data_IF_057994403278
#
_entry.id   IF_057994403278
#
_cell.length_a   1.000
_cell.length_b   1.000
_cell.length_c   1.000
_cell.angle_alpha   90.00
_cell.angle_beta   90.00
_cell.angle_gamma   90.00
#
_symmetry.space_group_name_H-M   'P 1'
#
loop_
_entity.id
_entity.type
_entity.pdbx_description
1 polymer ?
#
# COMPACT_ATOMS: atom_id res chain seq x y z
N UNK A 1 -16.51 1.25 -32.65
CA UNK A 1 -15.99 0.54 -31.50
C UNK A 1 -16.34 0.34 -30.35
N UNK A 2 -17.89 0.40 -30.00
CA UNK A 2 -18.62 0.74 -28.51
C UNK A 2 -19.43 -0.79 -28.65
N UNK A 3 -19.37 -1.90 -29.20
CA UNK A 3 -20.47 -3.10 -28.69
C UNK A 3 -19.42 -3.85 -28.40
N UNK A 4 -18.52 -3.98 -28.74
CA UNK A 4 -17.18 -5.04 -27.87
C UNK A 4 -17.02 -5.26 -26.73
N UNK A 5 -17.11 -3.91 -26.22
CA UNK A 5 -16.66 -3.53 -24.88
C UNK A 5 -17.54 -4.18 -23.99
N UNK A 6 -18.79 -4.39 -24.05
CA UNK A 6 -19.66 -4.70 -23.40
C UNK A 6 -19.75 -6.26 -22.92
N UNK A 7 -19.23 -7.32 -23.80
CA UNK A 7 -19.21 -8.50 -23.78
C UNK A 7 -18.20 -9.68 -23.48
N UNK A 8 -17.32 -8.72 -22.96
CA UNK A 8 -15.77 -9.79 -22.73
C UNK A 8 -16.21 -9.92 -20.60
N UNK A 9 -15.81 -10.88 -20.18
CA UNK A 9 -15.66 -11.31 -19.09
C UNK A 9 -14.08 -11.11 -18.65
N UNK A 10 -14.69 -10.87 -17.10
CA UNK A 10 -13.82 -10.30 -16.38
C UNK A 10 -13.18 -11.72 -15.37
N UNK A 11 -12.16 -11.99 -15.02
CA UNK A 11 -12.34 -13.24 -14.70
C UNK A 11 -10.98 -13.44 -13.15
N UNK A 12 -10.90 -13.64 -12.12
CA UNK A 12 -10.47 -14.15 -10.96
C UNK A 12 -10.29 -14.89 -10.42
N UNK A 13 -9.33 -15.72 -10.22
CA UNK A 13 -8.82 -16.90 -8.93
C UNK A 13 -8.12 -16.67 -8.30
N UNK A 14 -8.53 -16.27 -7.17
CA UNK A 14 -7.54 -15.76 -6.01
C UNK A 14 -8.13 -15.69 -4.79
N UNK A 15 -7.57 -16.15 -3.24
CA UNK A 15 -7.41 -15.70 -2.24
C UNK A 15 -7.68 -14.18 -1.72
N UNK A 16 -9.28 -13.77 -1.20
CA UNK A 16 -9.42 -12.42 -1.56
C UNK A 16 -8.13 -11.41 0.09
N UNK A 17 -8.14 -12.42 1.22
CA UNK A 17 -7.08 -11.83 2.09
C UNK A 17 -5.84 -11.71 1.54
N UNK A 18 -5.42 -12.57 0.39
CA UNK A 18 -4.12 -11.72 -0.37
C UNK A 18 -4.33 -11.00 -1.98
N UNK A 19 -5.32 -10.98 -2.22
CA UNK A 19 -5.09 -10.37 -3.77
C UNK A 19 -6.53 -9.53 -3.11
N UNK A 20 -5.98 -7.86 -3.78
CA UNK A 20 -7.02 -6.65 -3.49
C UNK A 20 -7.85 -6.31 -4.58
N UNK A 21 -7.54 -7.08 -5.60
CA UNK A 21 -8.59 -7.11 -6.72
C UNK A 21 -9.76 -7.83 -6.34
N UNK A 22 -9.55 -9.18 -5.71
CA UNK A 22 -10.57 -9.99 -5.51
C UNK A 22 -11.32 -9.62 -4.08
N UNK A 23 -10.96 -9.07 -3.39
CA UNK A 23 -11.02 -8.21 -2.17
C UNK A 23 -12.08 -6.75 -2.48
N UNK A 24 -11.33 -5.93 -3.26
CA UNK A 24 -12.35 -5.22 -3.96
C UNK A 24 -13.25 -5.34 -4.89
N UNK A 25 -13.56 -6.19 -5.69
CA UNK A 25 -14.62 -6.35 -5.95
C UNK A 25 -16.47 -7.39 -5.21
N UNK A 26 -15.27 -8.07 -4.55
CA UNK A 26 -16.62 -9.17 -3.33
C UNK A 26 -16.77 -8.43 -2.48
N UNK A 27 -15.99 -7.90 -1.73
CA UNK A 27 -16.00 -7.21 -0.37
C UNK A 27 -16.09 -8.47 0.47
N UNK A 28 -15.50 -9.49 0.35
CA UNK A 28 -15.98 -10.63 1.30
C UNK A 28 -14.62 -11.47 1.48
N UNK A 29 -14.23 -11.79 2.48
CA UNK A 29 -12.91 -12.15 3.02
C UNK A 29 -12.74 -13.38 3.00
N UNK A 30 -12.24 -14.59 1.94
CA UNK A 30 -11.79 -15.57 2.62
C UNK A 30 -10.11 -16.24 2.50
N UNK A 31 -9.79 -17.18 2.94
CA UNK A 31 -8.23 -17.43 2.89
C UNK A 31 -8.15 -18.28 2.19
N UNK A 32 -9.03 -18.82 1.21
CA UNK A 32 -8.67 -20.06 0.50
C UNK A 32 -9.20 -19.58 -1.12
N UNK A 33 -8.57 -19.84 -2.16
CA UNK A 33 -8.97 -19.39 -3.51
C UNK A 33 -10.41 -19.50 -3.87
N UNK A 34 -11.13 -18.62 -4.82
CA UNK A 34 -12.57 -18.65 -5.26
C UNK A 34 -12.09 -18.29 -6.72
N UNK A 35 -13.50 -18.16 -6.92
CA UNK A 35 -13.59 -17.93 -8.41
C UNK A 35 -14.46 -16.97 -8.79
N UNK A 36 -14.40 -15.64 -9.07
CA UNK A 36 -15.38 -14.65 -9.91
C UNK A 36 -15.32 -13.95 -10.91
N UNK A 37 -15.97 -14.51 -11.25
CA UNK A 37 -16.52 -14.10 -13.18
C UNK A 37 -17.44 -13.34 -12.86
N UNK A 38 -17.09 -11.94 -13.66
CA UNK A 38 -18.11 -10.66 -14.14
C UNK A 38 -18.59 -10.83 -15.28
N UNK A 39 -19.77 -10.68 -16.12
CA UNK A 39 -19.90 -10.83 -16.95
C UNK A 39 -21.43 -10.03 -17.49
N UNK A 40 -21.46 -9.37 -18.10
CA UNK A 40 -23.07 -8.26 -18.59
C UNK A 40 -22.67 -7.73 -17.34
N UNK A 41 -22.06 -7.07 -16.81
CA UNK A 41 -22.21 -6.47 -15.54
C UNK A 41 -22.56 -6.77 -13.91
N UNK A 42 -23.00 -8.21 -14.34
CA UNK A 42 -23.22 -9.31 -13.08
C UNK A 42 -21.91 -10.16 -12.47
N UNK A 43 -22.30 -10.33 -10.99
CA UNK A 43 -20.96 -11.34 -10.72
C UNK A 43 -21.39 -12.67 -10.24
N UNK A 44 -20.89 -13.60 -10.64
CA UNK A 44 -20.74 -15.21 -9.75
C UNK A 44 -19.91 -14.96 -9.30
N UNK A 45 -20.15 -15.56 -7.94
CA UNK A 45 -19.02 -16.50 -7.20
C UNK A 45 -18.82 -18.02 -7.14
N UNK A 46 -17.57 -18.90 -7.34
CA UNK A 46 -17.74 -19.88 -7.08
C UNK A 46 -17.12 -20.57 -5.68
N UNK A 47 -17.92 -20.70 -4.66
CA UNK A 47 -17.47 -20.77 -3.85
C UNK A 47 -17.09 -22.23 -2.59
N UNK A 48 -16.68 -22.83 -2.48
CA UNK A 48 -16.46 -24.14 -1.92
C UNK A 48 -17.31 -24.15 -0.52
N UNK A 49 -17.90 -25.49 -0.32
CA UNK A 49 -19.14 -25.76 0.73
C UNK A 49 -18.54 -25.02 2.15
N UNK A 50 -17.30 -24.67 2.63
CA UNK A 50 -17.36 -23.79 3.58
C UNK A 50 -17.35 -22.71 3.88
N UNK A 51 -17.74 -21.65 2.56
CA UNK A 51 -17.78 -20.19 2.32
C UNK A 51 -18.81 -19.96 1.58
N UNK A 52 -19.86 -20.90 1.04
CA UNK A 52 -20.99 -20.58 0.55
C UNK A 52 -22.04 -19.85 1.16
N UNK A 53 -22.53 -19.98 2.70
CA UNK A 53 -23.51 -19.90 2.99
C UNK A 53 -23.42 -18.25 3.70
N UNK A 54 -22.24 -18.11 4.09
CA UNK A 54 -21.25 -16.87 4.67
C UNK A 54 -21.19 -16.10 2.78
N UNK A 55 -20.12 -16.30 2.29
CA UNK A 55 -20.54 -15.65 0.53
C UNK A 55 -22.22 -14.68 0.48
N UNK A 56 -22.67 -16.17 0.31
CA UNK A 56 -24.14 -15.60 0.41
C UNK A 56 -25.00 -13.99 1.21
N UNK A 57 -24.13 -14.12 2.44
CA UNK A 57 -24.76 -13.31 3.15
C UNK A 57 -23.72 -12.10 3.26
N UNK A 58 -22.14 -12.26 2.86
CA UNK A 58 -21.49 -10.73 3.17
C UNK A 58 -21.08 -10.66 1.90
N UNK A 59 -20.80 -11.27 0.31
CA UNK A 59 -19.93 -11.01 -1.01
C UNK A 59 -21.07 -9.98 -1.69
N UNK A 60 -20.38 -8.70 -2.04
CA UNK A 60 -21.31 -8.24 -2.85
C UNK A 60 -21.11 -8.80 -4.26
N UNK A 61 -22.07 -9.64 -4.35
CA UNK A 61 -22.13 -10.87 -6.18
C UNK A 61 -23.86 -10.61 -6.01
N UNK A 62 -24.23 -11.16 -7.69
CA UNK A 62 -25.48 -11.38 -7.72
C UNK A 62 -25.80 -12.69 -7.93
N UNK A 63 -24.91 -13.71 -8.23
CA UNK A 63 -24.84 -14.84 -8.33
C UNK A 63 -23.53 -16.07 -7.64
N UNK A 64 -23.84 -17.12 -7.28
CA UNK A 64 -23.53 -17.64 -6.05
C UNK A 64 -23.77 -19.46 -6.95
N UNK A 65 -22.46 -20.14 -6.67
CA UNK A 65 -22.39 -21.86 -7.53
C UNK A 65 -21.46 -22.14 -6.24
N UNK A 66 -21.78 -23.32 -6.23
CA UNK A 66 -21.52 -24.42 -5.42
C UNK A 66 -20.14 -25.15 -5.96
N UNK A 67 -18.56 -24.88 -5.72
CA UNK A 67 -17.52 -25.77 -6.35
C UNK A 67 -17.76 -26.96 -6.57
N UNK A 68 -17.86 -27.88 -5.50
CA UNK A 68 -18.37 -29.07 -5.24
C UNK A 68 -19.30 -29.63 -6.39
N UNK A 69 -20.47 -29.07 -6.87
CA UNK A 69 -21.40 -29.22 -7.92
C UNK A 69 -20.74 -29.37 -9.08
N UNK A 70 -20.32 -28.14 -9.65
CA UNK A 70 -18.55 -28.43 -10.58
C UNK A 70 -17.74 -28.75 -11.02
N UNK A 71 -17.36 -29.70 -9.68
CA UNK A 71 -16.66 -30.73 -9.37
C UNK A 71 -17.08 -31.87 -9.67
N UNK A 72 -18.08 -32.25 -8.86
CA UNK A 72 -18.86 -33.79 -9.44
C UNK A 72 -19.02 -33.84 -10.97
N UNK A 73 -19.63 -32.80 -11.72
CA UNK A 73 -19.51 -32.65 -13.02
C UNK A 73 -18.19 -33.53 -13.75
N UNK A 74 -17.38 -32.92 -13.20
CA UNK A 74 -15.88 -32.96 -13.82
C UNK A 74 -15.46 -34.27 -13.69
N UNK A 75 -15.46 -35.05 -12.32
CA UNK A 75 -14.67 -36.47 -11.31
C UNK A 75 -15.98 -36.98 -12.33
N UNK A 76 -17.13 -37.08 -12.31
CA UNK A 76 -18.19 -37.94 -13.29
C UNK A 76 -17.92 -39.36 -12.77
N UNK A 77 -17.18 -40.50 -12.90
CA UNK A 77 -17.05 -41.90 -12.46
C UNK A 77 -15.98 -42.00 -11.90
N UNK A 78 -14.76 -41.15 -11.84
CA UNK A 78 -13.84 -41.02 -11.47
C UNK A 78 -13.66 -40.88 -10.03
N UNK A 79 -12.83 -41.91 -9.30
CA UNK A 79 -12.27 -41.99 -7.75
C UNK A 79 -11.64 -40.88 -7.39
N UNK A 80 -11.04 -40.15 -8.13
CA UNK A 80 -10.30 -39.27 -7.90
C UNK A 80 -11.02 -37.75 -8.43
N UNK A 81 -10.73 -36.90 -7.58
CA UNK A 81 -10.99 -35.28 -7.15
C UNK A 81 -9.97 -34.63 -8.39
N UNK A 82 -11.10 -34.19 -9.45
CA UNK A 82 -10.20 -33.14 -10.62
C UNK A 82 -9.39 -32.01 -9.96
N UNK A 83 -8.61 -31.55 -10.73
CA UNK A 83 -7.38 -30.79 -10.77
C UNK A 83 -8.58 -29.37 -10.56
N UNK A 84 -8.12 -28.34 -9.78
CA UNK A 84 -9.04 -27.37 -10.02
C UNK A 84 -9.36 -26.15 -11.28
N UNK A 85 -8.17 -26.39 -11.96
CA UNK A 85 -7.98 -25.47 -13.22
C UNK A 85 -9.05 -26.64 -14.37
N UNK A 86 -9.56 -27.63 -14.28
CA UNK A 86 -10.54 -28.52 -14.77
C UNK A 86 -11.66 -27.96 -14.38
N UNK A 87 -12.23 -28.03 -13.36
CA UNK A 87 -13.19 -27.44 -12.77
C UNK A 87 -13.57 -25.78 -13.09
N UNK A 88 -12.17 -25.22 -12.84
CA UNK A 88 -12.51 -23.65 -13.81
C UNK A 88 -12.75 -23.90 -15.19
N UNK A 89 -12.44 -24.55 -15.66
CA UNK A 89 -12.55 -24.60 -17.47
C UNK A 89 -13.90 -25.43 -17.64
N UNK A 90 -14.55 -26.25 -16.75
CA UNK A 90 -16.04 -27.01 -16.74
C UNK A 90 -16.61 -25.85 -16.87
N UNK A 91 -16.79 -24.99 -15.29
CA UNK A 91 -17.71 -23.84 -15.14
C UNK A 91 -17.79 -22.71 -16.40
N UNK A 92 -16.89 -22.30 -16.92
CA UNK A 92 -16.90 -21.37 -17.56
C UNK A 92 -17.51 -22.08 -19.14
N UNK A 93 -16.95 -23.08 -19.63
CA UNK A 93 -17.82 -23.90 -20.54
C UNK A 93 -19.52 -23.84 -19.84
N UNK A 94 -19.97 -23.80 -19.19
CA UNK A 94 -21.34 -23.73 -18.71
C UNK A 94 -22.10 -22.72 -18.98
N UNK A 95 -21.20 -21.61 -18.52
CA UNK A 95 -21.24 -20.16 -18.64
C UNK A 95 -21.40 -19.74 -20.09
N UNK A 96 -20.95 -20.91 -20.73
CA UNK A 96 -20.62 -20.25 -22.41
C UNK A 96 -19.59 -19.14 -22.78
N UNK A 97 -18.52 -19.05 -21.53
CA UNK A 97 -17.28 -18.01 -21.92
C UNK A 97 -16.46 -18.71 -22.70
N UNK A 98 -16.37 -17.64 -24.05
CA UNK A 98 -14.89 -18.27 -25.00
C UNK A 98 -13.93 -17.15 -24.60
N UNK A 99 -14.15 -16.07 -23.54
CA UNK A 99 -12.50 -15.25 -23.40
C UNK A 99 -12.91 -14.35 -22.50
N UNK A 100 -11.99 -14.06 -21.43
CA UNK A 100 -12.11 -13.59 -20.85
C UNK A 100 -10.78 -12.16 -20.19
N UNK A 101 -11.07 -11.40 -19.58
CA UNK A 101 -9.60 -10.63 -19.17
C UNK A 101 -9.59 -10.92 -17.60
N UNK A 102 -7.88 -11.48 -17.12
CA UNK A 102 -7.48 -11.56 -16.32
C UNK A 102 -6.43 -11.00 -15.50
N UNK A 103 -6.37 -10.74 -14.12
CA UNK A 103 -5.24 -10.06 -13.82
C UNK A 103 -4.19 -10.49 -14.44
N UNK A 104 -2.93 -9.34 -14.06
CA UNK A 104 -1.66 -9.43 -14.69
C UNK A 104 -0.95 -10.78 -14.34
N UNK A 105 -0.88 -11.00 -13.01
CA UNK A 105 -0.61 -12.09 -11.93
C UNK A 105 -1.50 -13.42 -11.95
N UNK A 106 -2.29 -13.68 -12.98
CA UNK A 106 -3.10 -14.35 -12.79
C UNK A 106 -2.23 -15.94 -13.37
N UNK A 107 -2.34 -17.05 -12.36
CA UNK A 107 -1.52 -18.57 -12.40
C UNK A 107 -1.42 -18.85 -13.87
N UNK A 108 -0.43 -19.38 -14.31
CA UNK A 108 -0.12 -20.13 -15.96
C UNK A 108 -0.94 -21.31 -16.11
N UNK A 109 -0.74 -21.73 -14.76
CA UNK A 109 -1.59 -23.03 -14.91
C UNK A 109 -2.78 -23.23 -15.57
N UNK A 110 -3.92 -22.13 -15.02
CA UNK A 110 -5.08 -22.05 -15.22
C UNK A 110 -5.44 -21.57 -16.60
N UNK A 111 -4.35 -20.65 -17.07
CA UNK A 111 -4.71 -19.89 -18.20
C UNK A 111 -3.93 -21.00 -20.07
N UNK A 112 -3.06 -22.54 -19.37
CA UNK A 112 -3.05 -23.09 -20.16
C UNK A 112 -4.47 -24.39 -20.23
N UNK A 113 -4.65 -24.87 -19.11
CA UNK A 113 -6.24 -25.42 -18.95
C UNK A 113 -7.40 -24.90 -19.60
N UNK A 114 -7.38 -23.24 -19.89
CA UNK A 114 -8.43 -22.71 -20.02
C UNK A 114 -8.12 -22.61 -21.73
N UNK A 115 -7.06 -22.53 -22.39
CA UNK A 115 -6.61 -22.87 -23.63
C UNK A 115 -6.69 -23.82 -24.45
N UNK A 116 -6.25 -25.26 -23.98
CA UNK A 116 -6.51 -26.49 -23.92
C UNK A 116 -8.23 -26.64 -23.83
N UNK A 117 -8.80 -25.87 -23.56
CA UNK A 117 -10.31 -25.66 -23.61
C UNK A 117 -10.78 -24.71 -24.55
N UNK A 118 -10.35 -24.32 -25.02
CA UNK A 118 -10.87 -23.55 -26.62
C UNK A 118 -11.49 -21.75 -25.77
N UNK A 119 -10.93 -21.93 -24.27
CA UNK A 119 -11.01 -20.35 -23.56
C UNK A 119 -9.87 -19.59 -23.63
N UNK A 120 -10.36 -18.27 -24.59
CA UNK A 120 -9.16 -17.45 -24.49
C UNK A 120 -9.06 -16.97 -23.49
N UNK A 121 -7.81 -16.22 -22.41
CA UNK A 121 -7.69 -15.52 -21.17
C UNK A 121 -6.84 -14.56 -21.95
N UNK A 122 -6.94 -13.42 -21.24
CA UNK A 122 -5.72 -11.99 -21.80
C UNK A 122 -5.88 -11.74 -20.49
N UNK A 123 -4.37 -10.94 -20.38
CA UNK A 123 -3.82 -10.33 -19.25
C UNK A 123 -4.29 -8.63 -19.32
N UNK A 124 -4.96 -8.00 -17.85
CA UNK A 124 -5.38 -6.54 -18.13
C UNK A 124 -4.14 -5.80 -18.55
N UNK A 125 -4.22 -4.45 -19.49
CA UNK A 125 -3.21 -3.76 -19.01
C UNK A 125 -3.83 -2.55 -18.88
N UNK A 126 -2.91 -2.37 -17.84
CA UNK A 126 -2.59 -2.12 -16.22
C UNK A 126 -3.88 -2.20 -14.99
N UNK A 127 -4.40 -1.41 -14.60
CA UNK A 127 -5.22 -1.76 -13.64
C UNK A 127 -6.18 -2.54 -13.82
N UNK A 128 -6.37 -3.53 -13.74
CA UNK A 128 -7.49 -4.92 -13.70
C UNK A 128 -8.90 -3.90 -13.47
N UNK A 129 -8.86 -3.50 -12.37
CA UNK A 129 -10.54 -2.58 -11.84
C UNK A 129 -9.97 -0.80 -12.32
N UNK A 130 -10.31 -0.10 -13.05
CA UNK A 130 -9.86 1.09 -13.28
C UNK A 130 -10.87 2.03 -11.87
N UNK A 131 -11.99 1.26 -11.67
CA UNK A 131 -12.61 2.41 -10.83
C UNK A 131 -12.05 2.91 -9.17
N UNK A 132 -10.77 1.75 -8.94
CA UNK A 132 -9.66 1.58 -7.66
C UNK A 132 -8.47 3.36 -8.03
N UNK A 133 -8.83 3.46 -9.15
CA UNK A 133 -7.94 4.66 -9.09
C UNK A 133 -8.41 5.99 -8.13
N UNK A 134 -9.98 6.22 -8.73
CA UNK A 134 -10.69 7.50 -8.51
C UNK A 134 -11.28 6.64 -7.40
N UNK A 135 -11.07 7.31 -6.13
CA UNK A 135 -11.79 6.62 -4.68
C UNK A 135 -13.08 7.57 -4.44
N UNK A 136 -14.04 6.61 -4.18
CA UNK A 136 -15.46 7.48 -3.95
C UNK A 136 -15.61 7.75 -2.12
N UNK A 137 -16.43 8.68 -1.72
CA UNK A 137 -16.43 8.64 -0.59
C UNK A 137 -16.37 7.75 0.43
N UNK A 138 -16.90 6.60 0.29
CA UNK A 138 -17.24 5.51 1.26
C UNK A 138 -15.40 5.09 1.11
N UNK A 139 -14.64 5.22 0.19
CA UNK A 139 -13.61 4.51 0.38
C UNK A 139 -12.60 5.58 0.92
N UNK A 140 -12.70 6.97 0.41
CA UNK A 140 -11.53 7.83 1.37
C UNK A 140 -11.92 7.62 3.26
N UNK A 141 -13.38 7.25 3.51
CA UNK A 141 -13.40 7.23 5.01
C UNK A 141 -12.85 6.14 5.28
N UNK A 142 -13.17 4.50 4.83
CA UNK A 142 -12.05 3.69 4.93
C UNK A 142 -10.45 3.82 5.32
N UNK A 143 -10.09 4.54 4.17
CA UNK A 143 -9.16 5.00 4.42
C UNK A 143 -8.23 6.05 5.60
N UNK A 144 -9.33 6.89 5.47
CA UNK A 144 -9.32 7.65 6.83
C UNK A 144 -9.06 7.06 8.32
N UNK A 145 -10.35 5.80 8.47
CA UNK A 145 -9.75 4.88 9.23
C UNK A 145 -8.46 3.91 9.23
N UNK A 146 -8.09 3.41 8.44
CA UNK A 146 -6.85 3.24 8.09
C UNK A 146 -6.08 4.13 8.57
N UNK A 147 -5.93 5.39 8.14
CA UNK A 147 -4.85 6.44 8.83
C UNK A 147 -4.81 6.86 10.29
N UNK A 148 -5.78 6.68 10.88
CA UNK A 148 -6.24 7.10 12.49
C UNK A 148 -5.65 5.25 13.03
N UNK A 149 -5.32 4.40 12.52
CA UNK A 149 -4.67 3.29 13.32
C UNK A 149 -2.91 3.61 12.86
N UNK A 150 -2.78 4.14 11.65
CA UNK A 150 -1.26 4.81 11.59
C UNK A 150 -0.63 5.57 12.82
N UNK A 151 -1.63 6.43 13.15
CA UNK A 151 -1.37 7.70 14.04
C UNK A 151 -1.50 6.84 15.72
N UNK A 152 -1.94 5.74 15.56
CA UNK A 152 -2.29 5.27 16.86
C UNK A 152 -0.79 4.34 17.10
N UNK A 153 -0.30 4.08 16.03
CA UNK A 153 1.56 3.34 15.84
C UNK A 153 2.50 4.67 16.39
N UNK A 154 1.97 5.93 15.42
CA UNK A 154 3.35 7.09 15.35
C UNK A 154 3.02 7.31 17.04
N UNK A 155 2.09 7.45 17.35
CA UNK A 155 1.54 8.10 18.64
C UNK A 155 2.61 7.45 19.54
N UNK A 156 2.51 5.77 19.66
CA UNK A 156 3.49 4.77 20.88
C UNK A 156 4.58 4.98 20.36
N UNK A 157 5.13 5.18 18.89
CA UNK A 157 6.05 5.60 18.84
C UNK A 157 7.17 6.52 19.76
N UNK A 158 5.98 7.84 19.84
CA UNK A 158 6.96 9.61 20.43
C UNK A 158 6.56 9.13 21.80
N UNK A 159 5.83 8.16 22.05
CA UNK A 159 5.24 7.78 23.90
C UNK A 159 6.58 7.15 24.38
N UNK A 160 6.94 5.64 23.44
CA UNK A 160 8.30 5.46 23.94
C UNK A 160 9.38 6.40 24.20
N UNK A 161 9.74 6.78 22.73
CA UNK A 161 10.78 7.68 22.36
C UNK A 161 11.15 8.94 23.71
N UNK A 162 9.61 9.51 24.23
CA UNK A 162 10.18 10.88 25.10
C UNK A 162 10.51 9.96 26.63
N UNK A 163 9.66 8.79 26.79
CA UNK A 163 10.39 8.17 27.92
C UNK A 163 11.50 7.57 27.88
N UNK A 164 12.23 7.28 27.01
CA UNK A 164 14.02 6.85 26.91
C UNK A 164 14.39 8.03 27.89
N UNK A 165 15.59 7.83 27.66
CA UNK A 165 16.82 8.46 28.85
C UNK A 165 17.95 7.98 27.79
N UNK A 166 18.82 9.44 27.75
CA UNK A 166 20.24 8.74 27.00
C UNK A 166 21.39 8.11 28.13
N UNK A 167 21.87 7.40 27.63
CA UNK A 167 22.89 6.06 28.98
C UNK A 167 24.33 6.61 28.40
N UNK A 168 25.24 6.09 28.18
CA UNK A 168 26.53 6.48 28.18
C UNK A 168 26.73 6.06 26.44
N UNK A 169 27.42 7.23 25.71
CA UNK A 169 27.82 6.67 24.46
C UNK A 169 26.56 6.96 23.55
N UNK A 170 25.01 8.18 24.23
CA UNK A 170 24.22 8.37 23.74
C UNK A 170 23.14 7.01 23.69
N UNK A 171 23.59 6.04 23.69
CA UNK A 171 22.38 5.27 23.05
C UNK A 171 21.41 5.78 24.26
N UNK A 172 20.32 5.51 23.87
CA UNK A 172 18.65 5.50 24.49
C UNK A 172 18.32 4.14 25.45
N UNK A 173 17.70 4.05 26.46
CA UNK A 173 17.58 3.19 26.98
C UNK A 173 15.84 3.37 27.66
N UNK A 174 15.17 2.16 27.74
CA UNK A 174 13.69 2.56 27.91
C UNK A 174 13.43 1.07 29.06
N UNK A 175 12.80 1.05 29.78
CA UNK A 175 12.31 0.33 30.90
C UNK A 175 13.72 -0.42 31.03
N UNK A 176 14.90 0.27 31.41
CA UNK A 176 15.67 -0.38 32.13
C UNK A 176 16.85 -1.07 30.99
N UNK A 177 16.53 -1.49 29.72
CA UNK A 177 16.88 -1.72 28.50
C UNK A 177 17.41 -1.24 27.64
N UNK A 178 18.37 -1.40 26.43
CA UNK A 178 18.55 -0.74 25.71
C UNK A 178 17.41 -0.16 24.39
N UNK A 179 16.97 0.97 24.08
CA UNK A 179 16.12 0.92 23.16
C UNK A 179 16.58 0.28 22.04
N UNK A 180 16.38 -0.41 21.22
CA UNK A 180 16.61 -0.52 19.79
C UNK A 180 15.64 -0.49 18.67
N UNK A 181 15.70 -0.39 17.71
CA UNK A 181 14.59 -0.58 16.59
C UNK A 181 13.79 -1.48 16.48
N UNK A 182 14.07 -2.61 16.94
CA UNK A 182 13.53 -3.71 17.48
C UNK A 182 12.20 -3.54 18.12
N UNK A 183 12.69 -3.38 19.40
CA UNK A 183 11.52 -2.76 20.65
C UNK A 183 11.00 -1.36 20.03
N UNK A 184 11.41 -0.69 19.75
CA UNK A 184 10.39 0.11 19.40
C UNK A 184 9.46 -0.26 18.10
N UNK A 185 9.98 -0.80 17.00
CA UNK A 185 8.94 -1.39 16.13
C UNK A 185 7.68 -2.13 16.73
N UNK A 186 8.08 -3.31 17.54
CA UNK A 186 7.53 -4.53 18.14
C UNK A 186 6.44 -3.38 19.35
N UNK A 187 6.71 -2.07 19.88
CA UNK A 187 5.87 -1.11 20.54
C UNK A 187 4.68 -0.57 19.29
N UNK A 188 5.24 -0.56 18.39
CA UNK A 188 4.49 0.80 17.69
C UNK A 188 3.10 -0.70 16.73
N UNK A 189 3.94 -1.75 16.15
CA UNK A 189 3.19 -3.02 15.88
C UNK A 189 1.91 -3.19 16.55
N UNK A 190 2.26 -3.71 17.94
CA UNK A 190 1.59 -4.21 19.09
C UNK A 190 0.37 -2.54 19.16
N UNK A 191 0.37 -1.58 19.13
CA UNK A 191 -0.35 -0.43 18.85
C UNK A 191 -1.21 -0.27 17.53
N UNK A 192 -0.63 -0.57 16.46
CA UNK A 192 -1.68 -0.91 15.34
C UNK A 192 -2.44 -2.36 15.74
N UNK A 193 -1.80 -3.31 15.89
CA UNK A 193 -2.72 -4.09 15.99
C UNK A 193 -3.91 -4.35 17.03
N UNK A 194 -3.79 -3.49 18.07
CA UNK A 194 -5.00 -3.44 19.36
C UNK A 194 -5.75 -2.06 18.89
N UNK A 195 -5.09 -1.45 17.78
CA UNK A 195 -6.34 -0.65 16.58
C UNK A 195 -6.87 -0.92 15.74
N UNK A 196 -6.62 -2.27 15.41
CA UNK A 196 -7.49 -3.13 14.44
C UNK A 196 -6.47 -3.24 13.09
N UNK A 197 -5.72 -2.84 12.95
CA UNK A 197 -4.65 -3.12 12.19
C UNK A 197 -3.69 -4.03 11.85
N UNK A 198 -3.00 -4.61 10.77
CA UNK A 198 -2.31 -5.78 10.88
C UNK A 198 -1.15 -4.90 10.18
N UNK A 199 -0.05 -4.55 11.04
CA UNK A 199 1.17 -4.20 10.61
C UNK A 199 1.67 -4.77 9.67
N UNK A 200 2.56 -3.95 8.66
CA UNK A 200 2.88 -4.31 7.54
C UNK A 200 4.12 -3.60 7.59
N UNK A 201 5.46 -3.93 7.80
CA UNK A 201 7.12 -3.84 7.05
C UNK A 201 7.39 -2.56 8.02
N UNK A 202 6.97 -2.22 8.90
CA UNK A 202 6.99 -0.85 9.69
C UNK A 202 8.41 -0.61 9.47
N UNK A 203 8.72 0.98 9.50
CA UNK A 203 10.19 0.99 9.40
C UNK A 203 10.34 2.06 11.12
N UNK A 204 11.99 1.87 11.62
CA UNK A 204 12.41 2.80 12.25
C UNK A 204 13.80 2.54 12.22
N UNK A 205 14.24 3.44 11.53
CA UNK A 205 15.95 3.37 11.29
C UNK A 205 15.97 5.15 11.84
N UNK A 206 17.36 4.30 12.34
CA UNK A 206 18.44 5.77 13.37
C UNK A 206 19.58 5.98 12.61
N UNK A 207 19.80 6.77 12.23
CA UNK A 207 21.75 7.55 11.83
C UNK A 207 21.15 7.50 10.44
N UNK A 208 22.31 6.74 9.88
CA UNK A 208 22.88 6.69 9.10
C UNK A 208 21.89 5.39 7.94
N UNK A 209 21.03 4.28 8.72
CA UNK A 209 20.54 3.31 8.42
C UNK A 209 19.33 4.29 7.58
N UNK A 210 18.86 5.59 8.16
CA UNK A 210 17.97 6.16 7.81
C UNK A 210 18.11 6.30 6.36
N UNK A 211 19.48 6.38 5.92
CA UNK A 211 19.79 7.13 4.45
C UNK A 211 19.47 6.21 3.33
N UNK A 212 19.26 4.38 3.71
CA UNK A 212 18.33 3.23 2.61
C UNK A 212 16.87 3.70 3.27
N UNK A 213 16.00 4.30 2.34
CA UNK A 213 14.67 4.52 2.61
C UNK A 213 13.55 3.23 3.06
N UNK A 214 14.09 2.02 2.79
CA UNK A 214 13.73 0.91 2.69
C UNK A 214 14.26 -0.07 4.00
N UNK A 215 15.60 0.07 4.56
CA UNK A 215 15.95 -0.14 5.67
C UNK A 215 14.71 -0.18 6.93
N UNK A 216 14.74 -1.84 7.32
CA UNK A 216 13.61 -1.69 8.35
C UNK A 216 14.47 -0.92 9.66
N UNK A 217 15.61 -0.92 10.07
CA UNK A 217 16.58 -0.53 10.88
C UNK A 217 16.50 -1.67 11.91
N UNK A 218 17.86 -1.55 12.84
CA UNK A 218 18.04 -2.54 13.68
C UNK A 218 19.65 -2.28 14.75
N UNK A 219 19.15 -2.85 15.68
CA UNK A 219 20.10 -2.67 17.28
C UNK A 219 19.70 -1.14 17.93
N UNK A 220 21.17 -0.66 18.38
CA UNK A 220 20.34 0.45 19.28
C UNK A 220 20.00 1.81 18.82
N UNK A 221 19.42 2.12 19.57
CA UNK A 221 18.48 3.94 18.63
C UNK A 221 19.70 5.24 19.74
N UNK A 222 19.95 6.15 19.50
CA UNK A 222 20.90 6.79 20.08
C UNK A 222 20.41 8.20 19.87
N UNK A 223 20.60 9.08 21.35
CA UNK A 223 20.10 9.99 21.50
C UNK A 223 20.64 11.30 20.48
N UNK A 224 20.40 12.37 19.92
CA UNK A 224 20.09 13.77 19.24
C UNK A 224 21.37 12.95 17.59
N UNK A 225 20.36 12.06 17.26
CA UNK A 225 20.25 11.29 15.80
C UNK A 225 19.27 11.24 15.53
N UNK A 226 18.48 11.31 13.97
CA UNK A 226 17.53 11.47 13.30
C UNK A 226 17.12 9.76 13.37
N UNK A 227 15.64 9.84 13.36
CA UNK A 227 14.97 8.51 13.46
C UNK A 227 13.88 8.67 12.60
N UNK A 228 13.62 7.69 11.00
CA UNK A 228 12.51 8.02 10.35
C UNK A 228 11.36 6.33 11.31
N UNK A 229 10.19 6.87 11.41
CA UNK A 229 9.47 6.05 11.80
C UNK A 229 8.63 6.25 10.62
N UNK A 230 7.71 5.33 9.85
CA UNK A 230 7.60 4.94 8.63
C UNK A 230 6.15 3.88 8.99
N UNK A 231 5.29 3.99 9.03
CA UNK A 231 3.91 3.21 9.52
C UNK A 231 2.98 3.32 8.76
N UNK A 232 2.98 1.77 7.83
CA UNK A 232 1.77 1.65 6.64
C UNK A 232 0.85 0.37 6.72
N UNK A 233 -0.07 0.24 8.38
CA UNK A 233 -0.60 -0.85 8.47
C UNK A 233 -1.92 -1.10 7.41
N UNK A 234 -2.20 -2.28 6.96
CA UNK A 234 -3.90 -2.36 6.71
C UNK A 234 -5.22 -2.42 7.72
N UNK A 235 -5.76 -1.88 7.49
CA UNK A 235 -7.12 -2.27 7.94
C UNK A 235 -7.87 -3.47 7.83
N UNK A 236 -7.71 -4.09 9.42
CA UNK A 236 -8.21 -5.59 9.40
C UNK A 236 -9.52 -5.48 8.65
N UNK A 237 -10.76 -4.40 8.79
CA UNK A 237 -11.48 -4.91 8.56
C UNK A 237 -12.13 -4.48 7.24
N UNK A 238 -11.43 -3.59 6.41
CA UNK A 238 -11.60 -2.84 5.01
C UNK A 238 -10.60 -3.15 4.29
N UNK A 239 -9.60 -3.85 4.34
CA UNK A 239 -8.57 -3.98 3.42
C UNK A 239 -7.89 -2.82 3.19
N UNK A 240 -8.12 -2.07 3.63
CA UNK A 240 -7.75 -0.50 2.92
C UNK A 240 -5.68 0.30 3.82
N UNK A 241 -5.38 0.70 2.81
CA UNK A 241 -3.73 1.09 3.92
C UNK A 241 -3.64 2.29 4.53
N UNK A 242 -3.37 2.56 5.45
CA UNK A 242 -2.76 3.70 6.35
C UNK A 242 -1.00 3.69 5.99
N UNK A 243 -1.09 5.17 5.70
CA UNK A 243 0.62 5.55 5.44
C UNK A 243 1.26 6.60 5.95
N UNK A 244 2.26 6.49 6.50
CA UNK A 244 2.90 8.26 7.27
C UNK A 244 4.02 7.43 7.80
N UNK A 245 5.29 8.52 7.11
CA UNK A 245 6.25 8.82 7.84
C UNK A 245 6.82 10.14 8.68
N UNK A 246 7.04 9.72 9.78
CA UNK A 246 7.78 10.75 10.06
C UNK A 246 9.19 11.00 10.50
N UNK A 247 9.94 11.70 10.84
CA UNK A 247 11.58 11.62 11.16
C UNK A 247 11.47 12.74 12.49
N UNK A 248 11.89 12.31 13.72
CA UNK A 248 12.03 12.77 14.94
C UNK A 248 13.60 12.81 15.18
N UNK A 249 13.79 13.22 16.21
CA UNK A 249 15.09 12.66 17.21
C UNK A 249 14.85 12.37 18.62
N UNK A 250 15.04 11.96 19.68
CA UNK A 250 15.42 12.10 21.11
C UNK A 250 16.50 12.83 21.35
N UNK A 251 16.19 14.51 21.87
CA UNK A 251 17.55 15.12 22.73
C UNK A 251 17.21 16.41 21.49
N UNK A 252 18.50 16.88 21.09
CA UNK A 252 18.88 18.60 20.15
C UNK A 252 19.24 18.16 18.91
N UNK A 253 19.05 18.62 17.95
CA UNK A 253 19.50 18.55 16.62
C UNK A 253 20.20 19.36 16.31
N UNK A 254 21.69 19.08 15.60
CA UNK A 254 22.70 20.09 15.35
C UNK A 254 21.83 21.28 14.15
N UNK A 255 22.56 21.93 13.70
CA UNK A 255 22.08 23.21 13.19
C UNK A 255 21.87 22.13 11.66
N UNK A 256 22.68 21.44 11.42
CA UNK A 256 22.83 20.69 10.01
C UNK A 256 21.60 19.59 9.97
N UNK A 257 21.60 18.96 10.74
CA UNK A 257 20.08 17.96 10.63
C UNK A 257 18.94 18.90 10.86
N UNK A 258 18.90 20.01 11.28
CA UNK A 258 17.63 21.20 11.55
C UNK A 258 17.47 21.58 10.40
N UNK A 259 18.26 22.01 9.50
CA UNK A 259 18.89 22.57 8.14
C UNK A 259 17.56 21.26 7.06
N UNK A 260 18.56 20.34 7.13
CA UNK A 260 18.50 19.05 6.13
C UNK A 260 16.37 18.94 7.08
N UNK A 261 15.86 18.47 8.04
CA UNK A 261 14.74 18.61 8.36
C UNK A 261 13.93 19.68 7.61
N UNK A 262 13.85 20.96 8.19
CA UNK A 262 13.52 22.07 7.58
C UNK A 262 13.35 22.19 6.27
N UNK A 263 14.20 21.32 5.30
CA UNK A 263 14.35 21.40 4.10
C UNK A 263 13.31 20.45 3.75
N UNK A 264 13.26 18.85 4.14
CA UNK A 264 12.16 18.37 3.67
C UNK A 264 11.10 18.87 3.76
N UNK A 265 10.60 19.89 5.36
CA UNK A 265 9.49 19.58 5.68
C UNK A 265 8.52 21.49 4.50
N UNK A 266 9.93 21.63 4.02
CA UNK A 266 9.32 22.97 3.15
C UNK A 266 9.50 22.37 1.58
N UNK A 267 9.87 21.11 1.29
CA UNK A 267 9.92 20.66 -0.05
C UNK A 267 8.28 20.15 0.09
N UNK A 268 7.91 19.34 1.08
CA UNK A 268 6.65 19.05 1.28
C UNK A 268 5.54 19.77 1.28
N UNK A 269 5.86 20.84 1.72
CA UNK A 269 5.13 21.77 1.90
C UNK A 269 4.04 22.40 0.22
N UNK A 270 5.84 22.48 -0.53
CA UNK A 270 6.01 22.93 -1.88
C UNK A 270 5.09 22.00 -2.62
N UNK A 271 5.42 20.63 -2.98
CA UNK A 271 4.82 19.37 -3.36
C UNK A 271 3.02 19.79 -2.90
N UNK A 272 2.96 19.61 -1.89
CA UNK A 272 1.16 19.71 -1.33
C UNK A 272 0.93 20.77 -1.72
N UNK A 273 1.42 22.02 -2.13
CA UNK A 273 0.56 23.80 -2.90
C UNK A 273 0.66 23.26 -4.24
N UNK A 274 1.06 22.15 -4.94
CA UNK A 274 1.29 21.95 -6.19
C UNK A 274 0.24 20.94 -6.74
N UNK A 275 -0.15 20.18 -6.03
CA UNK A 275 -1.16 18.71 -6.11
C UNK A 275 -2.06 19.00 -6.58
N UNK A 276 -2.87 18.96 -7.62
CA UNK A 276 -3.91 19.50 -7.86
C UNK A 276 -4.30 18.68 -9.42
N UNK A 277 -5.64 18.16 -9.71
CA UNK A 277 -6.20 17.28 -10.56
C UNK A 277 -5.72 18.37 -12.02
N UNK A 278 -5.25 17.65 -13.12
CA UNK A 278 -4.68 17.91 -14.39
C UNK A 278 -3.41 18.57 -14.00
N UNK A 279 -2.26 18.44 -12.91
CA UNK A 279 -1.23 18.78 -13.21
C UNK A 279 -0.35 17.29 -13.50
N UNK A 280 0.67 17.92 -14.24
CA UNK A 280 1.86 16.39 -14.63
C UNK A 280 2.29 16.65 -13.46
N UNK A 281 2.61 15.13 -12.63
CA UNK A 281 3.49 15.17 -11.39
C UNK A 281 4.64 14.89 -11.52
N UNK A 282 5.72 14.28 -12.79
CA UNK A 282 6.76 15.28 -13.04
C UNK A 282 6.97 16.56 -13.06
N UNK A 283 6.13 17.37 -13.16
CA UNK A 283 6.69 19.06 -12.64
C UNK A 283 6.91 18.78 -11.79
N UNK A 284 5.81 18.25 -10.15
CA UNK A 284 6.12 18.60 -8.70
C UNK A 284 7.04 17.67 -8.20
N UNK A 285 7.53 16.87 -9.09
CA UNK A 285 8.82 16.21 -8.64
C UNK A 285 10.29 17.17 -8.73
N UNK A 286 10.20 17.58 -10.08
CA UNK A 286 10.93 18.11 -10.50
C UNK A 286 11.02 19.51 -9.88
N UNK A 287 10.39 20.25 -9.52
CA UNK A 287 10.49 21.70 -8.52
C UNK A 287 10.68 20.97 -7.04
N UNK A 288 10.34 19.92 -6.47
CA UNK A 288 11.28 19.54 -4.88
C UNK A 288 12.75 18.95 -5.15
N UNK A 289 13.03 18.52 -6.06
CA UNK A 289 14.26 18.66 -6.52
C UNK A 289 15.39 19.62 -6.73
N UNK A 290 14.73 20.61 -7.59
CA UNK A 290 15.55 21.94 -7.74
C UNK A 290 15.60 22.91 -6.49
N UNK A 291 14.31 23.18 -5.07
CA UNK A 291 14.06 23.22 -4.25
C UNK A 291 15.14 22.70 -3.45
N UNK A 292 15.24 21.57 -3.54
CA UNK A 292 16.64 20.67 -2.23
C UNK A 292 17.60 21.10 -2.91
N UNK A 293 18.25 20.83 -4.18
CA UNK A 293 19.62 21.63 -4.54
C UNK A 293 19.66 23.26 -4.07
N UNK A 294 18.48 23.70 -4.66
CA UNK A 294 18.95 25.62 -3.93
C UNK A 294 19.49 25.75 -2.47
N UNK A 295 18.93 24.29 -2.08
CA UNK A 295 18.87 24.41 -0.37
C UNK A 295 20.30 23.75 0.16
N UNK A 296 21.02 23.37 -0.68
CA UNK A 296 22.37 22.80 -1.03
C UNK A 296 22.30 21.12 -0.46
N UNK A 297 21.55 20.53 -1.19
CA UNK A 297 20.98 19.27 -0.78
C UNK A 297 20.87 19.01 -2.34
N UNK A 298 21.73 18.71 -3.19
CA UNK A 298 21.69 18.18 -4.56
C UNK A 298 21.51 16.61 -4.03
N UNK A 299 20.85 15.73 -5.67
CA UNK A 299 20.67 14.62 -5.78
C UNK A 299 21.81 14.09 -6.76
N UNK A 300 23.18 13.41 -6.14
CA UNK A 300 24.22 13.07 -6.93
C UNK A 300 24.79 12.01 -5.84
N UNK A 301 26.06 11.63 -6.83
CA UNK A 301 26.68 10.19 -6.25
C UNK A 301 28.06 10.75 -5.14
N UNK A 302 27.95 10.15 -3.90
CA UNK A 302 28.93 10.60 -3.27
C UNK A 302 29.56 9.21 -2.47
N UNK A 303 31.24 8.93 -3.06
CA UNK A 303 31.97 8.34 -2.51
C UNK A 303 31.19 6.99 -2.91
N UNK A 304 30.38 6.71 -4.23
CA UNK A 304 29.69 5.40 -4.79
C UNK A 304 28.08 5.48 -4.21
N UNK A 305 27.83 5.84 -3.81
CA UNK A 305 26.52 6.19 -3.14
C UNK A 305 25.35 7.21 -3.52
N UNK A 306 24.17 7.04 -3.55
CA UNK A 306 23.35 8.08 -3.55
C UNK A 306 23.30 8.35 -2.48
N UNK A 307 23.00 10.38 -2.61
CA UNK A 307 22.46 11.02 -1.38
C UNK A 307 21.50 11.85 -2.09
N UNK A 308 20.96 12.81 -1.66
CA UNK A 308 19.52 13.50 -1.75
C UNK A 308 18.50 12.97 -1.65
N UNK A 309 17.68 13.08 -3.00
CA UNK A 309 16.31 12.62 -2.64
C UNK A 309 16.43 12.08 -4.48
N UNK A 310 16.73 10.65 -4.43
CA UNK A 310 16.26 9.82 -5.37
C UNK A 310 15.93 9.08 -5.32
N UNK A 311 14.55 8.84 -4.64
CA UNK A 311 13.07 8.13 -5.16
C UNK A 311 11.99 9.01 -5.53
N UNK A 312 10.53 8.54 -5.86
CA UNK A 312 9.69 8.88 -6.37
C UNK A 312 8.91 10.15 -4.81
N UNK A 313 8.34 11.11 -5.48
CA UNK A 313 7.52 11.74 -4.58
C UNK A 313 6.66 11.50 -3.84
N UNK A 314 5.66 10.27 -4.67
CA UNK A 314 4.78 9.87 -3.72
C UNK A 314 4.04 8.61 -4.94
N UNK A 315 3.31 7.80 -4.36
CA UNK A 315 2.42 6.64 -5.23
C UNK A 315 1.02 6.67 -4.26
N UNK A 316 0.29 6.07 -5.71
CA UNK A 316 -1.31 6.05 -4.99
C UNK A 316 -1.39 4.97 -3.66
N UNK A 317 -2.59 5.26 -2.95
CA UNK A 317 -2.68 4.15 -1.85
C UNK A 317 -3.84 4.19 -1.71
N UNK A 318 -4.24 2.57 -1.71
CA UNK A 318 -6.12 2.13 -1.45
C UNK A 318 -5.57 0.85 -0.76
N UNK A 319 -6.09 -0.34 -1.35
CA UNK A 319 -5.97 -1.96 -1.35
C UNK A 319 -4.61 -2.19 -1.28
N UNK A 320 -3.71 -1.97 -1.71
CA UNK A 320 -2.50 -2.18 -1.73
C UNK A 320 -1.30 -0.53 -1.14
N UNK A 321 -0.28 -1.22 -0.12
CA UNK A 321 0.34 -0.48 -0.05
C UNK A 321 1.18 0.83 -1.28
N UNK A 322 1.51 0.14 -2.13
CA UNK A 322 1.72 0.87 -3.71
C UNK A 322 0.92 0.35 -4.87
N UNK A 323 0.02 1.11 -4.93
CA UNK A 323 -1.35 0.93 -6.18
C UNK A 323 -0.83 2.27 -6.87
N UNK A 324 -1.32 2.33 -8.01
CA UNK A 324 -1.78 3.54 -9.27
C UNK A 324 -2.48 4.42 -8.72
N UNK A 325 -2.02 5.77 -9.07
CA UNK A 325 -0.54 6.00 -9.94
C UNK A 325 0.75 6.24 -9.23
N UNK A 326 1.63 6.32 -9.74
CA UNK A 326 3.04 6.74 -9.60
C UNK A 326 3.03 8.45 -9.29
N UNK A 327 3.13 8.89 -8.46
CA UNK A 327 2.89 10.66 -8.93
C UNK A 327 3.12 11.17 -10.19
N UNK A 328 4.78 10.79 -10.10
CA UNK A 328 6.07 11.33 -11.23
C UNK A 328 6.10 10.94 -12.38
N UNK A 329 4.82 9.90 -12.89
CA UNK A 329 4.56 9.64 -13.72
C UNK A 329 3.60 9.82 -14.70
N UNK A 330 2.39 10.72 -14.00
CA UNK A 330 1.28 10.81 -14.08
C UNK A 330 0.88 12.07 -14.08
N UNK A 331 -0.18 12.34 -15.20
CA UNK A 331 -1.24 13.81 -15.22
C UNK A 331 -2.51 13.37 -14.14
N UNK A 332 -1.93 14.02 -12.71
CA UNK A 332 -3.32 13.98 -11.49
C UNK A 332 -4.45 14.11 -11.71
N UNK A 333 -5.58 12.84 -11.65
CA UNK A 333 -6.40 12.98 -11.75
C UNK A 333 -7.61 13.00 -10.32
N UNK A 334 -8.79 14.03 -10.46
CA UNK A 334 -9.52 14.09 -9.64
C UNK A 334 -9.92 13.23 -8.24
N UNK A 335 -10.27 12.73 -7.43
CA UNK A 335 -10.54 11.73 -6.32
C UNK A 335 -9.19 11.11 -6.53
N UNK A 336 -8.22 10.57 -6.91
CA UNK A 336 -7.10 10.16 -6.81
C UNK A 336 -6.52 10.37 -5.09
N UNK A 337 -6.22 9.24 -4.34
CA UNK A 337 -5.16 9.00 -3.19
C UNK A 337 -3.69 8.76 -2.99
N UNK A 338 -3.15 9.82 -3.12
CA UNK A 338 -1.99 9.69 -2.94
C UNK A 338 -0.52 10.01 -1.65
N UNK A 339 0.39 9.04 -1.25
CA UNK A 339 1.35 9.60 -0.86
C UNK A 339 1.97 11.08 -0.93
N UNK A 340 2.78 11.65 -0.33
CA UNK A 340 3.38 13.08 -0.63
C UNK A 340 4.65 12.44 0.46
N UNK A 341 5.68 12.19 0.47
CA UNK A 341 6.24 11.90 1.01
C UNK A 341 7.91 12.23 0.18
N UNK A 342 8.48 13.35 0.62
CA UNK A 342 10.02 13.85 -0.08
C UNK A 342 10.81 13.72 0.96
N UNK A 343 12.18 13.10 0.42
CA UNK A 343 13.05 12.83 1.68
C UNK A 343 14.44 13.00 1.39
N UNK A 344 15.61 13.36 1.99
CA UNK A 344 16.69 13.85 1.79
C UNK A 344 17.48 12.51 2.97
N UNK A 345 18.86 12.04 1.71
CA UNK A 345 19.69 11.02 2.81
C UNK A 345 21.21 11.28 2.34
N UNK A 346 21.68 11.78 3.62
CA UNK A 346 22.92 11.88 3.27
C UNK A 346 23.81 11.36 4.91
N UNK A 347 24.80 9.95 4.26
CA UNK A 347 25.62 9.60 5.40
C UNK A 347 26.71 10.34 5.87
N UNK A 348 26.02 10.11 7.42
CA UNK A 348 27.01 11.02 8.45
C UNK A 348 26.25 12.06 8.98
N UNK A 349 24.94 12.11 8.36
CA UNK A 349 24.12 13.53 9.03
C UNK A 349 22.68 12.53 9.13
N UNK A 350 22.33 11.49 8.49
CA UNK A 350 21.18 10.61 8.49
C UNK A 350 20.09 10.88 7.22
N UNK A 351 19.03 10.43 7.58
CA UNK A 351 18.12 10.48 6.70
C UNK A 351 16.46 11.37 7.52
N UNK A 352 16.18 12.04 6.15
CA UNK A 352 14.66 12.79 6.90
C UNK A 352 13.60 12.29 5.62
N UNK A 353 12.59 11.90 5.83
CA UNK A 353 11.77 11.71 5.14
C UNK A 353 10.03 11.99 5.76
N UNK A 354 9.22 13.21 5.66
CA UNK A 354 8.11 13.38 5.78
C UNK A 354 7.05 13.33 5.00
N UNK A 355 6.06 12.19 5.36
CA UNK A 355 4.40 12.06 4.48
C UNK A 355 3.49 11.90 4.94
N UNK A 356 2.91 12.43 4.04
CA UNK A 356 1.39 12.62 4.56
C UNK A 356 0.64 11.91 3.21
N UNK A 357 -0.70 11.80 3.50
CA UNK A 357 -1.46 11.06 2.27
C UNK A 357 -2.36 12.15 2.18
N UNK A 358 -2.88 12.50 0.94
CA UNK A 358 -3.79 13.41 0.22
C UNK A 358 -4.67 12.85 -0.64
N UNK A 359 -5.89 13.32 -0.48
CA UNK A 359 -6.96 13.33 -2.00
C UNK A 359 -6.97 14.28 -2.92
N UNK A 360 -6.52 14.04 -3.73
CA UNK A 360 -6.51 15.03 -5.30
C UNK A 360 -7.91 15.64 -5.44
N UNK A 361 -8.35 16.93 -5.38
CA UNK A 361 -9.57 17.39 -5.80
C UNK A 361 -8.96 18.02 -7.41
N UNK A 362 -10.48 18.89 -7.65
CA UNK A 362 -10.31 20.19 -8.97
C UNK A 362 -9.44 20.80 -8.58
N UNK A 363 -9.34 21.60 -7.75
CA UNK A 363 -8.76 23.08 -6.67
C UNK A 363 -7.66 22.74 -6.11
N UNK A 364 -7.21 21.14 -5.80
CA UNK A 364 -5.87 21.36 -4.96
C UNK A 364 -5.66 20.03 -4.35
N UNK A 365 -5.84 19.48 -2.57
CA UNK A 365 -5.66 18.67 -2.25
C UNK A 365 -6.26 18.51 -1.11
N UNK A 366 -6.56 17.99 -0.49
CA UNK A 366 -6.99 17.51 0.92
C UNK A 366 -5.96 16.36 1.86
N UNK A 367 -5.40 16.73 2.69
CA UNK A 367 -4.76 16.21 3.46
C UNK A 367 -5.67 15.34 4.45
N UNK A 368 -5.29 13.89 4.33
CA UNK A 368 -6.32 13.22 5.22
C UNK A 368 -5.65 12.50 6.21
N UNK A 369 -3.98 12.56 6.29
CA UNK A 369 -3.01 12.38 7.90
C UNK A 369 -3.20 13.46 8.30
N UNK A 370 -3.33 12.86 9.97
CA UNK A 370 -3.60 14.33 10.87
C UNK A 370 -2.74 13.50 11.82
N UNK A 371 -1.27 13.92 11.71
CA UNK A 371 -0.05 13.64 12.72
C UNK A 371 1.00 14.70 13.26
N UNK A 372 1.41 15.20 13.92
CA UNK A 372 2.28 16.57 14.30
C UNK A 372 3.54 16.07 12.97
N UNK A 373 4.10 17.15 12.46
CA UNK A 373 5.72 17.04 12.26
C UNK A 373 6.36 18.00 13.17
N UNK A 374 6.89 17.39 14.04
CA UNK A 374 7.88 17.57 15.31
C UNK A 374 9.25 17.09 15.24
N UNK A 375 10.32 17.77 14.92
CA UNK A 375 11.83 17.54 14.83
C UNK A 375 12.37 16.62 15.81
N UNK A 376 12.29 17.64 17.31
CA UNK A 376 12.72 17.27 18.63
C UNK A 376 11.18 16.40 19.14
N UNK A 377 11.59 15.74 20.59
CA UNK A 377 10.76 15.34 21.37
C UNK A 377 11.32 15.10 22.71
#
# INVERSE_FOLDING_TARGET
MSKEKNNTARLIVAASETDPDMLYATKFWAPDPFILLERHGKRTLVLSDLEIDRGRKQANADEFAMFSEVEREVQGKSKKAPAYEKVLARFLKNRGVRSAIVPANFPLRYAEELAANKIRVRASNGIFWPEREAKSDKEVEMMGRALRITEKGLKRAIEVLKQSKPATGKRLTWNGKTLTSEILRAEIDSAVLRAGGVPNGTIVAGGDQACDPHERGFGPLYADSLIILDVFPRDAKTGYFGDMTRTVLRGRASDAQRKLWETVKAGQALALKKVKAGVDGMTIHKAIQEFFARRGFPTEIRKGRRVGFFHGTGHGLGMEIHEHPRLQKVTLKDRQVLTVEPGLYYPGLGGARLEDVVLVTKKGCRILSRFPKQLEI
#
